data_IF_329112358870
#
_entry.id   IF_329112358870
#
_cell.length_a   1.000
_cell.length_b   1.000
_cell.length_c   1.000
_cell.angle_alpha   90.00
_cell.angle_beta   90.00
_cell.angle_gamma   90.00
#
_symmetry.space_group_name_H-M   'P 1'
#
loop_
_entity.id
_entity.type
_entity.pdbx_description
1 polymer ?
#
# COMPACT_ATOMS: atom_id res chain seq x y z
N UNK A 1 -10.85 -0.47 5.42
CA UNK A 1 -11.77 -1.12 4.69
C UNK A 1 -10.46 -2.26 4.23
N UNK A 2 -10.94 -3.63 3.56
CA UNK A 2 -9.90 -4.05 3.23
C UNK A 2 -10.90 -4.38 1.66
N UNK A 3 -9.92 -4.22 0.64
CA UNK A 3 -10.08 -4.65 -1.01
C UNK A 3 -9.47 -5.64 -1.45
N UNK A 4 -10.06 -7.01 -1.90
CA UNK A 4 -9.82 -8.08 -1.93
C UNK A 4 -10.07 -8.02 -3.90
N UNK A 5 -8.44 -8.31 -4.17
CA UNK A 5 -8.25 -8.56 -5.96
C UNK A 5 -8.35 -10.20 -5.83
N UNK A 6 -8.80 -10.31 -5.92
CA UNK A 6 -9.40 -12.30 -6.42
C UNK A 6 -9.61 -12.38 -8.09
N UNK A 7 -8.81 -13.55 -8.90
CA UNK A 7 -9.38 -14.03 -10.18
C UNK A 7 -8.51 -13.06 -10.95
N UNK A 8 -7.81 -12.64 -11.02
CA UNK A 8 -7.21 -11.67 -11.90
C UNK A 8 -7.88 -10.27 -12.13
N UNK A 9 -8.29 -10.14 -10.93
CA UNK A 9 -9.46 -8.80 -10.62
C UNK A 9 -7.93 -7.56 -10.18
N UNK A 10 -7.85 -6.43 -11.29
CA UNK A 10 -7.25 -5.48 -11.33
C UNK A 10 -7.53 -3.85 -10.66
N UNK A 11 -7.07 -3.40 -9.51
CA UNK A 11 -7.39 -2.16 -9.52
C UNK A 11 -6.65 -0.91 -10.16
N UNK A 12 -6.91 0.17 -10.39
CA UNK A 12 -6.83 1.33 -10.85
C UNK A 12 -7.37 2.35 -10.37
N UNK A 13 -6.13 3.43 -10.13
CA UNK A 13 -6.29 4.56 -9.31
C UNK A 13 -5.70 5.72 -10.48
N UNK A 14 -6.36 6.26 -11.18
CA UNK A 14 -5.73 7.79 -11.87
C UNK A 14 -5.55 9.08 -11.28
N UNK A 15 -4.83 9.80 -11.60
CA UNK A 15 -4.12 10.66 -10.64
C UNK A 15 -5.20 12.36 -10.86
N UNK A 16 -6.40 11.70 -10.84
CA UNK A 16 -7.32 13.09 -10.78
C UNK A 16 -8.76 12.25 -9.83
N UNK A 17 -8.28 11.22 -9.10
CA UNK A 17 -9.27 10.74 -8.25
C UNK A 17 -9.12 11.02 -6.85
N UNK A 18 -9.56 11.84 -5.91
CA UNK A 18 -9.26 12.04 -4.78
C UNK A 18 -9.97 10.49 -3.98
N UNK A 19 -8.69 9.51 -3.59
CA UNK A 19 -8.89 8.16 -2.73
C UNK A 19 -8.47 8.37 -1.35
N UNK A 20 -9.33 7.95 -0.73
CA UNK A 20 -9.14 7.79 0.98
C UNK A 20 -9.01 6.11 1.56
N UNK A 21 -8.09 5.28 1.75
CA UNK A 21 -8.68 3.96 2.18
C UNK A 21 -7.32 3.90 3.58
N UNK A 22 -8.09 3.65 4.49
CA UNK A 22 -7.70 3.18 5.27
C UNK A 22 -7.65 1.75 5.81
N UNK A 23 -6.92 0.97 6.46
CA UNK A 23 -7.09 -0.70 6.70
C UNK A 23 -7.86 -0.65 8.09
N UNK A 24 -8.72 -1.65 8.40
CA UNK A 24 -9.07 -2.39 9.33
C UNK A 24 -8.27 -2.22 10.21
N UNK A 25 -8.79 -1.64 11.28
CA UNK A 25 -7.62 -1.85 12.97
C UNK A 25 -7.80 -3.07 14.01
N UNK A 26 -9.11 -3.71 13.54
CA UNK A 26 -9.18 -4.90 13.72
C UNK A 26 -9.52 -6.18 13.40
N UNK A 27 -9.81 -7.38 13.29
CA UNK A 27 -10.35 -8.77 12.54
C UNK A 27 -9.04 -9.47 11.73
N UNK A 28 -9.10 -10.50 11.11
CA UNK A 28 -8.05 -10.87 10.65
C UNK A 28 -7.25 -10.45 9.48
N UNK A 29 -7.87 -9.39 8.65
CA UNK A 29 -6.94 -8.55 7.77
C UNK A 29 -6.97 -7.07 7.97
N UNK A 30 -7.07 -6.89 9.85
CA UNK A 30 -6.31 -6.00 10.37
C UNK A 30 -5.10 -4.94 9.84
N UNK A 31 -4.90 -3.95 9.39
CA UNK A 31 -4.06 -3.13 8.70
C UNK A 31 -3.65 -3.45 7.00
N UNK A 32 -4.17 -4.55 6.48
CA UNK A 32 -4.34 -4.72 5.09
C UNK A 32 -5.62 -4.12 4.72
N UNK A 33 -5.38 -3.00 3.57
CA UNK A 33 -6.29 -2.02 3.12
C UNK A 33 -6.47 -3.14 1.37
N UNK A 34 -5.51 -3.03 0.71
CA UNK A 34 -5.72 -3.56 -0.56
C UNK A 34 -4.73 -5.43 -0.32
N UNK A 35 -5.73 -6.29 -1.06
CA UNK A 35 -4.91 -7.34 -1.01
C UNK A 35 -5.25 -8.37 -1.92
N UNK A 36 -4.46 -8.93 -2.44
CA UNK A 36 -4.28 -9.87 -4.35
C UNK A 36 -4.12 -10.81 -3.94
N UNK A 37 -4.72 -11.76 -4.26
CA UNK A 37 -4.25 -13.21 -4.36
C UNK A 37 -2.90 -13.90 -4.96
N UNK A 38 -2.09 -14.66 -4.32
CA UNK A 38 -1.17 -15.19 -4.97
C UNK A 38 -1.77 -15.84 -5.73
N UNK A 39 -1.17 -15.46 -7.26
CA UNK A 39 -0.77 -15.85 -8.42
C UNK A 39 -1.33 -15.16 -9.42
N UNK A 40 -2.05 -14.08 -8.66
CA UNK A 40 -2.73 -12.63 -9.83
C UNK A 40 -1.27 -12.17 -10.00
N UNK A 41 -1.05 -11.79 -11.48
CA UNK A 41 0.11 -10.95 -12.10
C UNK A 41 -0.31 -9.50 -12.67
N UNK A 42 -1.39 -9.26 -12.36
CA UNK A 42 -2.34 -8.07 -12.81
C UNK A 42 -1.69 -7.25 -12.01
N UNK A 43 -1.43 -5.65 -12.90
CA UNK A 43 -0.29 -4.74 -12.62
C UNK A 43 -1.70 -4.00 -11.44
N UNK A 44 -1.18 -3.55 -10.46
CA UNK A 44 -1.73 -2.51 -9.50
C UNK A 44 -0.98 -1.06 -9.92
N UNK A 45 -2.07 -0.39 -9.70
CA UNK A 45 -1.64 1.14 -10.23
C UNK A 45 -2.28 2.11 -9.12
N UNK A 46 -2.10 2.60 -8.70
CA UNK A 46 -1.84 3.62 -7.66
C UNK A 46 -1.31 4.78 -7.21
N UNK A 47 -2.00 5.82 -8.67
CA UNK A 47 -1.80 6.88 -8.77
C UNK A 47 -3.13 7.91 -8.61
N UNK A 48 -3.03 8.09 -6.71
CA UNK A 48 -3.50 8.84 -6.29
C UNK A 48 -2.91 10.93 -6.63
N UNK A 49 -4.94 11.86 -6.78
CA UNK A 49 -4.40 12.81 -7.06
C UNK A 49 -3.95 13.65 -5.76
N UNK A 50 -3.23 14.67 -5.70
CA UNK A 50 -3.35 15.43 -4.70
C UNK A 50 -4.25 15.50 -3.88
N UNK A 51 -4.06 15.66 -2.14
CA UNK A 51 -4.75 14.59 -1.19
C UNK A 51 -5.63 13.42 -1.61
N UNK A 52 -5.15 12.56 -1.68
CA UNK A 52 -5.51 11.09 -1.66
C UNK A 52 -4.53 10.70 -0.54
N UNK A 53 -5.07 9.64 0.01
CA UNK A 53 -4.48 8.81 1.21
C UNK A 53 -4.77 7.50 1.36
N UNK A 54 -3.60 7.12 1.07
CA UNK A 54 -3.86 5.39 1.04
C UNK A 54 -2.88 4.53 2.50
N UNK A 55 -3.34 4.46 3.33
CA UNK A 55 -2.70 3.58 4.77
C UNK A 55 -2.76 2.18 4.93
N UNK A 56 -1.67 1.83 5.48
CA UNK A 56 -1.89 0.21 5.61
C UNK A 56 -1.17 -0.40 4.50
N UNK A 57 -0.84 -1.79 4.70
CA UNK A 57 -0.59 -3.03 3.67
C UNK A 57 -1.33 -3.24 2.16
N UNK A 58 -0.49 -3.00 1.18
CA UNK A 58 -0.81 -3.04 0.36
C UNK A 58 0.26 -4.54 -0.22
N UNK A 59 -1.04 -5.51 -0.36
CA UNK A 59 -0.33 -6.87 -0.58
C UNK A 59 -0.56 -7.44 -2.10
N UNK A 60 0.43 -7.85 -2.65
CA UNK A 60 0.49 -8.20 -3.85
C UNK A 60 1.42 -8.64 -4.64
N UNK A 61 1.65 -9.55 -3.98
CA UNK A 61 3.21 -10.40 -3.81
C UNK A 61 4.18 -10.91 -5.34
N UNK A 62 2.90 -11.13 -6.04
CA UNK A 62 3.24 -11.64 -7.37
C UNK A 62 3.11 -10.41 -8.57
N UNK A 63 2.92 -9.54 -8.45
CA UNK A 63 2.43 -8.32 -9.13
C UNK A 63 3.26 -7.27 -9.09
N UNK A 64 3.21 -6.25 -10.26
CA UNK A 64 4.20 -5.31 -10.44
C UNK A 64 3.57 -4.05 -9.92
N UNK A 65 3.89 -3.36 -8.97
CA UNK A 65 3.31 -2.01 -8.13
C UNK A 65 3.96 -0.66 -8.83
N UNK A 66 2.90 -0.21 -9.36
CA UNK A 66 3.39 1.11 -10.18
C UNK A 66 2.77 1.73 -8.70
N UNK A 67 3.36 2.73 -8.04
CA UNK A 67 2.68 4.02 -6.71
C UNK A 67 3.25 5.36 -7.43
N UNK A 68 2.30 6.20 -7.81
CA UNK A 68 2.40 7.82 -7.90
C UNK A 68 2.28 8.67 -6.95
N UNK A 69 3.08 8.68 -5.38
CA UNK A 69 2.78 9.76 -4.59
C UNK A 69 2.88 11.35 -4.97
N UNK A 70 1.85 11.58 -4.45
CA UNK A 70 1.68 13.38 -4.65
C UNK A 70 1.62 13.85 -2.93
N UNK A 71 1.16 13.30 -2.33
CA UNK A 71 0.42 13.26 -0.96
C UNK A 71 1.74 13.00 -0.08
N UNK A 72 1.74 14.00 1.23
CA UNK A 72 2.28 13.99 2.55
C UNK A 72 1.82 12.60 2.99
N UNK A 73 2.91 11.33 3.07
CA UNK A 73 2.67 10.21 3.91
C UNK A 73 3.48 10.73 5.21
N UNK A 74 3.36 12.28 5.54
CA UNK A 74 4.19 13.03 6.59
C UNK A 74 2.61 13.23 7.82
N UNK A 75 1.75 13.69 7.21
CA UNK A 75 0.85 13.62 7.96
C UNK A 75 0.72 12.32 9.54
N UNK A 76 0.35 12.75 10.82
CA UNK A 76 -0.11 11.66 11.69
C UNK A 76 -1.42 10.27 11.42
N UNK A 77 -0.70 9.59 10.57
CA UNK A 77 -1.83 8.25 10.42
C UNK A 77 -1.24 7.85 9.39
N UNK A 78 -0.55 8.01 8.26
CA UNK A 78 -0.20 7.61 6.60
C UNK A 78 0.95 6.58 6.90
N UNK A 79 0.46 5.49 7.46
CA UNK A 79 2.14 4.29 7.27
C UNK A 79 1.94 3.39 6.07
N UNK A 80 2.19 3.50 5.11
CA UNK A 80 1.96 2.93 3.75
C UNK A 80 2.90 1.84 3.60
N UNK A 81 2.80 0.71 3.22
CA UNK A 81 3.55 -0.20 3.27
C UNK A 81 3.05 -1.17 1.92
N UNK A 82 4.48 -1.59 0.82
CA UNK A 82 4.05 -2.21 0.15
C UNK A 82 4.52 -3.92 -0.30
N UNK A 83 4.29 -4.51 -0.36
CA UNK A 83 4.77 -5.63 -0.91
C UNK A 83 4.15 -5.99 -1.84
N UNK A 84 4.77 -6.01 -3.12
CA UNK A 84 5.13 -6.95 -4.55
C UNK A 84 6.45 -6.96 -5.29
N UNK A 85 6.27 -7.56 -6.50
CA UNK A 85 7.27 -8.56 -6.66
C UNK A 85 8.20 -7.27 -7.51
N UNK A 86 7.86 -5.89 -7.92
CA UNK A 86 8.27 -5.09 -8.71
C UNK A 86 7.64 -4.11 -7.68
N UNK A 87 8.04 -2.87 -6.99
CA UNK A 87 8.06 -1.52 -6.63
C UNK A 87 8.39 -0.48 -7.80
N UNK A 88 7.18 0.29 -8.22
CA UNK A 88 8.07 1.35 -8.83
C UNK A 88 7.15 2.71 -8.06
N UNK A 89 8.19 3.15 -7.84
CA UNK A 89 7.58 5.17 -7.08
C UNK A 89 8.03 5.98 -7.74
N UNK A 90 6.99 7.13 -7.87
CA UNK A 90 7.30 8.04 -8.61
C UNK A 90 6.65 9.08 -7.77
N UNK A 91 7.18 10.62 -7.82
CA UNK A 91 6.87 11.72 -7.20
C UNK A 91 7.61 12.30 -5.86
N UNK A 92 7.18 13.25 -5.56
CA UNK A 92 7.55 13.73 -4.20
C UNK A 92 6.55 12.84 -2.93
N UNK A 93 7.61 11.67 -2.85
CA UNK A 93 6.69 10.79 -1.69
C UNK A 93 7.66 10.78 -0.60
N UNK A 94 7.21 11.57 1.10
CA UNK A 94 7.98 11.06 1.90
C UNK A 94 7.58 9.29 2.25
N UNK A 95 8.25 8.76 2.94
CA UNK A 95 8.62 7.03 3.54
C UNK A 95 8.73 7.42 4.66
N UNK A 96 7.69 6.97 5.63
CA UNK A 96 7.69 6.83 6.56
C UNK A 96 8.09 5.45 7.50
N UNK A 97 9.31 4.70 7.81
CA UNK A 97 9.94 3.37 8.06
C UNK A 97 9.09 2.97 9.76
N UNK A 98 9.09 3.74 10.68
CA UNK A 98 8.22 3.17 11.68
C UNK A 98 6.95 3.53 11.86
N UNK A 99 6.04 1.80 11.81
CA UNK A 99 4.72 1.94 11.74
C UNK A 99 4.52 1.66 12.57
N UNK A 100 4.64 0.61 13.57
CA UNK A 100 4.64 0.14 14.56
C UNK A 100 3.20 0.25 15.68
N UNK A 101 3.16 1.33 15.60
CA UNK A 101 1.46 1.74 16.01
C UNK A 101 0.33 1.68 15.16
N UNK A 102 0.53 1.27 14.01
CA UNK A 102 -0.38 1.48 12.89
C UNK A 102 -0.94 -0.12 12.51
N UNK A 103 0.13 -1.27 12.61
CA UNK A 103 -0.03 -2.33 12.18
C UNK A 103 -0.50 -3.34 13.08
N UNK A 104 -1.23 -3.12 14.11
CA UNK A 104 -1.59 -3.71 15.30
C UNK A 104 -0.77 -4.56 15.95
N UNK A 105 0.27 -4.25 15.56
CA UNK A 105 1.78 -4.84 16.55
C UNK A 105 2.17 -6.05 15.69
N UNK A 106 1.73 -6.05 14.76
CA UNK A 106 2.36 -7.55 13.58
C UNK A 106 3.55 -7.19 12.96
N UNK A 107 4.23 -8.27 13.56
CA UNK A 107 5.77 -7.98 12.67
C UNK A 107 5.08 -9.02 10.89
N UNK A 108 5.70 -8.16 10.54
CA UNK A 108 6.35 -8.63 8.82
C UNK A 108 7.55 -9.13 8.69
N UNK A 109 7.36 -10.28 8.34
CA UNK A 109 8.48 -11.63 8.04
C UNK A 109 8.95 -11.47 6.34
N UNK A 110 9.58 -9.85 6.37
CA UNK A 110 10.01 -10.06 4.56
C UNK A 110 11.46 -10.89 4.30
N UNK A 111 11.84 -12.11 3.43
CA UNK A 111 12.98 -12.84 3.29
C UNK A 111 14.04 -11.50 2.97
N UNK A 112 13.66 -10.34 2.29
CA UNK A 112 14.23 -9.24 1.68
C UNK A 112 13.42 -8.32 1.62
N UNK A 113 13.77 -7.16 2.55
CA UNK A 113 13.61 -5.85 2.90
C UNK A 113 14.96 -4.60 2.24
N UNK A 114 13.83 -3.63 1.88
CA UNK A 114 14.99 -2.22 1.76
C UNK A 114 14.14 -1.29 2.57
N UNK A 115 14.54 -0.72 3.63
CA UNK A 115 14.57 0.20 4.15
C UNK A 115 15.25 1.96 3.80
N UNK A 116 14.48 2.39 3.56
CA UNK A 116 15.30 3.72 3.44
C UNK A 116 15.41 4.70 4.48
N UNK A 117 16.94 4.56 5.41
CA UNK A 117 17.69 4.76 6.44
C UNK A 117 17.56 6.09 6.10
N UNK A 118 16.99 6.96 7.33
CA UNK A 118 18.01 8.78 7.46
C UNK A 118 19.20 8.56 7.97
#
# INVERSE_FOLDING_TARGET
>A
VTIFLMEGAQLYINANEKVDLSPSTSGPYAGITIFEDHGNTSALTLNGGANSTISGFVYAPDAPISYAGNSDMSSQGDCLRLVGKTVLMTGNSSVRTDCTAMLGNREMYASRRITLAK
#
